data_IF_062797313551
#
_entry.id   IF_062797313551
#
_cell.length_a   1.000
_cell.length_b   1.000
_cell.length_c   1.000
_cell.angle_alpha   90.00
_cell.angle_beta   90.00
_cell.angle_gamma   90.00
#
_symmetry.space_group_name_H-M   'P 1'
#
loop_
_entity.id
_entity.type
_entity.pdbx_description
1 polymer ?
#
# COMPACT_ATOMS: atom_id res chain seq x y z
N UNK A 1 -29.49 0.65 -11.05
CA UNK A 1 -27.90 -0.39 -11.35
C UNK A 1 -26.69 0.60 -10.48
N UNK A 2 -26.50 0.75 -8.97
CA UNK A 2 -25.39 1.74 -8.54
C UNK A 2 -23.79 1.42 -9.69
N UNK A 3 -23.18 2.44 -10.48
CA UNK A 3 -21.55 2.05 -10.83
C UNK A 3 -21.14 2.32 -9.90
N UNK A 4 -19.97 1.26 -9.33
CA UNK A 4 -18.70 2.08 -8.85
C UNK A 4 -17.77 2.32 -9.99
N UNK A 5 -16.73 3.37 -9.33
CA UNK A 5 -15.94 3.69 -10.52
C UNK A 5 -14.84 3.00 -10.23
N UNK A 6 -13.86 2.66 -11.30
CA UNK A 6 -12.38 2.16 -11.35
C UNK A 6 -11.39 3.26 -11.62
N UNK A 7 -10.43 3.19 -10.45
CA UNK A 7 -9.08 4.36 -11.00
C UNK A 7 -8.05 3.71 -10.92
N UNK A 8 -7.08 3.97 -12.30
CA UNK A 8 -5.72 3.21 -12.69
C UNK A 8 -4.59 4.61 -11.72
N UNK A 9 -4.15 4.48 -10.62
CA UNK A 9 -3.23 5.68 -10.13
C UNK A 9 -1.64 5.04 -10.65
N UNK A 10 -1.11 5.68 -11.22
CA UNK A 10 0.13 5.89 -11.73
C UNK A 10 1.11 6.67 -11.22
N UNK A 11 1.91 6.31 -10.29
CA UNK A 11 2.92 5.98 -9.18
C UNK A 11 4.45 6.78 -9.83
N UNK A 12 4.88 6.09 -11.14
CA UNK A 12 5.95 6.07 -11.53
C UNK A 12 7.23 4.84 -11.17
N UNK A 13 8.17 4.82 -10.89
CA UNK A 13 9.20 4.13 -10.36
C UNK A 13 8.94 3.77 -8.77
N UNK A 14 9.20 2.89 -8.63
CA UNK A 14 9.24 2.36 -6.88
C UNK A 14 10.32 3.18 -6.70
N UNK A 15 10.08 3.96 -5.41
CA UNK A 15 10.42 4.97 -4.84
C UNK A 15 12.17 3.87 -3.96
N UNK A 16 12.97 4.99 -4.31
CA UNK A 16 14.20 4.16 -3.69
C UNK A 16 14.72 5.04 -2.53
N UNK A 17 14.42 5.89 -1.86
CA UNK A 17 14.55 6.66 -1.02
C UNK A 17 13.17 7.54 -0.10
N UNK A 18 13.37 7.98 1.04
CA UNK A 18 12.12 8.48 1.59
C UNK A 18 11.93 10.07 0.81
N UNK A 19 12.82 10.62 -0.10
CA UNK A 19 12.10 11.73 -0.70
C UNK A 19 11.73 11.51 -1.69
N UNK A 20 12.04 10.61 -2.56
CA UNK A 20 11.28 9.52 -3.33
C UNK A 20 9.75 9.67 -3.20
N UNK A 21 9.84 9.20 -2.11
CA UNK A 21 8.57 8.30 -1.40
C UNK A 21 7.88 9.80 -1.06
N UNK A 22 8.38 10.37 -0.35
CA UNK A 22 7.37 11.79 -0.30
C UNK A 22 6.90 12.98 -1.51
N UNK A 23 7.69 12.48 -2.44
CA UNK A 23 7.35 13.71 -3.68
C UNK A 23 6.41 12.69 -4.34
N UNK A 24 6.96 11.73 -4.36
CA UNK A 24 5.30 10.50 -5.18
C UNK A 24 3.90 10.85 -4.69
N UNK A 25 4.24 10.99 -3.04
CA UNK A 25 2.83 10.79 -2.03
C UNK A 25 2.23 12.31 -2.84
N UNK A 26 3.15 13.32 -2.04
CA UNK A 26 2.81 14.63 -2.39
C UNK A 26 2.15 14.50 -3.79
N UNK A 27 2.64 14.31 -4.97
CA UNK A 27 1.65 14.14 -6.44
C UNK A 27 0.45 13.73 -6.28
N UNK A 28 0.25 12.24 -5.84
CA UNK A 28 -0.53 11.28 -5.62
C UNK A 28 -1.71 11.22 -4.77
N UNK A 29 -1.87 11.06 -3.94
CA UNK A 29 -1.99 11.17 -2.44
C UNK A 29 -2.90 12.59 -1.88
N UNK A 30 -3.27 13.62 -2.96
CA UNK A 30 -4.22 14.62 -2.95
C UNK A 30 -5.49 14.09 -3.21
N UNK A 31 -5.81 13.05 -3.62
CA UNK A 31 -7.19 12.71 -3.90
C UNK A 31 -7.37 10.79 -2.70
N UNK A 32 -8.45 10.39 -2.43
CA UNK A 32 -8.31 9.42 -1.55
C UNK A 32 -8.00 8.57 -2.39
N UNK A 33 -7.81 7.85 -3.72
CA UNK A 33 -7.40 7.03 -4.35
C UNK A 33 -6.11 6.67 -4.83
N UNK A 34 -5.41 7.97 -4.87
CA UNK A 34 -4.07 8.05 -4.81
C UNK A 34 -3.28 7.93 -3.42
N UNK A 35 -4.02 8.79 -2.77
CA UNK A 35 -3.50 7.65 -0.83
C UNK A 35 -3.99 6.48 -0.84
N UNK A 36 -4.87 5.46 -1.54
CA UNK A 36 -4.83 3.90 -0.78
C UNK A 36 -3.37 3.73 -1.83
N UNK A 37 -3.17 4.29 -3.41
CA UNK A 37 -2.11 3.85 -3.94
C UNK A 37 -1.33 4.12 -3.24
N UNK A 38 -0.90 5.39 -2.67
CA UNK A 38 0.40 5.45 -2.49
C UNK A 38 0.88 4.71 -0.99
N UNK A 39 0.02 4.40 -0.61
CA UNK A 39 0.18 3.69 0.76
C UNK A 39 -0.01 1.71 0.45
N UNK A 40 -0.65 1.26 -1.06
CA UNK A 40 -0.13 0.27 -0.96
C UNK A 40 1.62 -0.14 -1.39
N UNK A 41 1.60 1.26 -2.26
CA UNK A 41 3.29 1.16 -2.50
C UNK A 41 4.13 0.94 -0.95
N UNK A 42 4.10 1.89 -0.14
CA UNK A 42 4.76 1.79 1.36
C UNK A 42 4.75 0.69 1.86
N UNK A 43 3.36 -0.43 1.94
CA UNK A 43 3.26 -1.77 1.91
C UNK A 43 4.25 -2.73 1.19
N UNK A 44 4.71 -2.16 -0.43
CA UNK A 44 5.35 -3.04 -0.76
C UNK A 44 7.16 -3.02 -0.88
N UNK A 45 7.24 -1.40 -0.41
CA UNK A 45 8.48 -1.17 0.34
C UNK A 45 8.62 -1.77 1.16
N UNK A 46 7.75 -1.75 2.41
CA UNK A 46 8.15 -2.46 3.52
C UNK A 46 8.47 -3.89 3.76
N UNK A 47 7.83 -4.62 2.94
CA UNK A 47 7.52 -5.70 2.75
C UNK A 47 9.25 -6.27 2.20
N UNK A 48 9.88 -5.41 1.19
CA UNK A 48 11.01 -5.56 0.12
C UNK A 48 12.03 -5.26 1.48
N UNK A 49 12.09 -4.11 2.15
CA UNK A 49 12.85 -4.00 2.86
C UNK A 49 12.34 -3.23 4.01
N UNK A 50 12.05 -3.49 5.45
CA UNK A 50 11.81 -3.22 6.59
C UNK A 50 11.95 -1.99 6.92
N UNK A 51 13.44 -2.00 7.20
CA UNK A 51 14.06 -0.31 7.41
C UNK A 51 13.59 0.44 6.95
N UNK A 52 13.84 0.48 5.07
CA UNK A 52 13.69 1.54 4.31
C UNK A 52 12.46 1.71 4.61
N UNK A 53 10.90 0.80 4.04
CA UNK A 53 9.98 1.09 4.66
C UNK A 53 8.88 1.26 5.00
N UNK A 54 9.49 1.02 6.51
CA UNK A 54 8.92 1.93 7.77
C UNK A 54 8.80 3.14 7.54
N UNK A 55 9.75 4.10 7.26
CA UNK A 55 9.35 5.29 7.37
C UNK A 55 8.29 5.71 6.18
N UNK A 56 8.08 4.82 5.37
CA UNK A 56 7.30 5.42 3.93
C UNK A 56 6.16 4.99 4.55
N UNK A 57 5.61 4.29 5.30
CA UNK A 57 4.26 3.36 5.96
C UNK A 57 4.24 4.72 7.04
N UNK A 58 5.27 5.18 7.81
CA UNK A 58 4.69 6.32 8.95
C UNK A 58 4.20 7.59 8.55
N UNK A 59 4.92 7.71 7.16
CA UNK A 59 4.18 9.06 6.59
C UNK A 59 2.57 8.82 5.66
N UNK A 60 2.34 7.67 5.43
CA UNK A 60 1.31 7.16 4.57
C UNK A 60 0.28 6.67 5.58
N UNK A 61 0.54 6.80 6.90
CA UNK A 61 -0.89 6.30 7.59
C UNK A 61 -1.55 7.55 8.63
N UNK A 62 -2.39 7.87 8.91
CA UNK A 62 -2.89 9.01 10.01
C UNK A 62 -1.84 9.12 10.85
N UNK A 63 -2.10 10.39 11.81
CA UNK A 63 -1.16 10.81 12.57
C UNK A 63 -1.30 9.87 14.47
N UNK A 64 -2.59 9.73 14.28
CA UNK A 64 -3.61 8.67 15.89
C UNK A 64 -3.22 7.61 15.90
N UNK A 65 -2.56 6.75 14.39
CA UNK A 65 -1.93 5.46 14.62
C UNK A 65 -0.60 5.60 14.70
N UNK A 66 0.01 6.39 14.98
CA UNK A 66 1.57 7.08 15.66
C UNK A 66 1.89 6.86 16.90
N UNK A 67 3.02 7.04 17.19
CA UNK A 67 3.42 7.12 18.68
C UNK A 67 4.33 7.92 18.44
N UNK A 68 4.97 8.49 19.88
CA UNK A 68 6.28 9.22 19.96
C UNK A 68 7.82 8.53 19.81
N UNK A 69 8.88 8.44 18.62
CA UNK A 69 10.00 7.80 18.96
C UNK A 69 11.17 8.81 18.04
N UNK A 70 12.09 9.30 19.23
CA UNK A 70 13.07 10.24 18.50
C UNK A 70 13.70 9.66 16.96
N UNK A 71 14.18 8.56 17.09
CA UNK A 71 14.75 7.83 16.19
C UNK A 71 13.53 7.80 14.74
N UNK A 72 12.63 7.56 14.40
CA UNK A 72 11.78 7.49 13.63
C UNK A 72 11.54 9.26 12.99
N UNK A 73 10.97 9.10 11.75
CA UNK A 73 10.68 10.04 11.16
C UNK A 73 9.99 11.38 11.71
N UNK A 74 10.78 12.16 11.75
CA UNK A 74 10.23 13.82 12.55
C UNK A 74 10.15 13.02 13.76
N UNK A 75 10.26 12.31 14.61
CA UNK A 75 10.21 12.24 15.70
C UNK A 75 9.23 11.17 16.22
N UNK A 76 8.81 10.59 15.22
CA UNK A 76 7.12 9.20 14.88
C UNK A 76 7.55 7.99 14.48
N UNK A 77 7.24 7.14 15.07
CA UNK A 77 6.54 5.85 14.06
C UNK A 77 4.85 5.32 14.17
N UNK A 78 5.01 4.07 13.17
CA UNK A 78 3.69 3.36 13.79
C UNK A 78 3.59 3.03 15.05
N UNK A 79 2.66 2.85 15.49
CA UNK A 79 2.18 1.94 16.97
C UNK A 79 3.13 0.92 16.88
N UNK A 80 3.54 0.23 18.16
CA UNK A 80 3.86 -1.15 18.26
C UNK A 80 3.51 -1.93 17.52
N UNK A 81 1.94 -2.35 17.60
CA UNK A 81 1.11 -2.98 17.61
C UNK A 81 1.15 -3.28 15.82
N UNK A 82 0.80 -2.34 14.97
CA UNK A 82 1.05 -1.86 13.54
C UNK A 82 2.81 -2.37 13.38
N UNK A 83 4.09 -2.18 13.92
CA UNK A 83 4.84 -2.54 13.62
C UNK A 83 4.60 -4.08 13.89
N UNK A 84 4.52 -5.06 14.92
CA UNK A 84 4.37 -5.92 14.92
C UNK A 84 3.35 -7.03 13.45
N UNK A 85 2.25 -6.54 13.49
CA UNK A 85 1.71 -6.93 12.47
C UNK A 85 1.99 -6.78 10.78
N UNK A 86 2.32 -5.69 10.54
CA UNK A 86 3.48 -6.02 9.45
C UNK A 86 4.17 -6.83 9.56
N UNK A 87 5.09 -6.98 10.02
CA UNK A 87 6.53 -7.75 10.24
C UNK A 87 5.75 -9.44 10.25
N UNK A 88 4.65 -9.77 10.79
CA UNK A 88 4.03 -10.88 10.77
C UNK A 88 3.72 -11.56 9.77
N UNK A 89 2.96 -10.36 8.91
CA UNK A 89 1.90 -10.64 7.91
C UNK A 89 2.84 -10.18 6.61
N UNK A 90 3.75 -9.38 6.51
CA UNK A 90 4.42 -8.91 5.19
C UNK A 90 6.13 -9.57 5.46
N UNK A 91 6.54 -9.85 6.64
CA UNK A 91 7.51 -10.59 6.34
C UNK A 91 8.06 -11.91 6.38
N UNK A 92 9.63 -11.70 6.31
CA UNK A 92 10.09 -13.56 5.97
C UNK A 92 9.33 -14.25 4.79
N UNK A 93 9.71 -13.51 3.49
CA UNK A 93 8.78 -13.76 2.52
C UNK A 93 7.36 -13.88 2.24
N UNK A 94 6.91 -13.22 2.77
CA UNK A 94 5.43 -12.64 2.08
C UNK A 94 5.15 -11.36 1.35
N UNK A 95 6.78 -10.97 0.78
CA UNK A 95 6.46 -9.77 0.12
C UNK A 95 5.48 -9.95 -0.90
N UNK A 96 5.42 -10.93 -1.54
CA UNK A 96 4.12 -11.62 -2.46
C UNK A 96 2.81 -11.02 -2.18
N UNK A 97 3.01 -10.80 -0.83
CA UNK A 97 1.18 -10.04 -0.45
C UNK A 97 1.04 -8.86 -0.74
N UNK A 98 2.17 -7.93 -0.28
CA UNK A 98 1.91 -6.58 -0.42
C UNK A 98 2.23 -6.25 -2.32
N UNK A 99 2.91 -7.13 -3.04
CA UNK A 99 3.17 -6.58 -4.35
C UNK A 99 1.70 -6.96 -5.39
N UNK A 100 1.05 -8.06 -4.76
CA UNK A 100 -0.18 -8.22 -5.52
C UNK A 100 -1.14 -6.81 -5.70
N UNK A 101 -1.09 -5.76 -5.00
CA UNK A 101 -1.64 -4.37 -5.47
C UNK A 101 -1.06 -3.62 -6.47
N UNK A 102 -0.15 -4.17 -7.06
CA UNK A 102 0.76 -3.41 -8.23
C UNK A 102 0.02 -4.28 -9.53
N UNK A 103 -0.41 -3.72 -10.06
CA UNK A 103 -0.88 -4.08 -11.48
C UNK A 103 0.49 -4.59 -12.56
N UNK A 104 -0.07 -5.83 -13.18
CA UNK A 104 1.34 -6.27 -13.75
C UNK A 104 1.56 -7.44 -13.02
N UNK A 105 1.37 -7.50 -11.47
CA UNK A 105 1.73 -8.67 -10.78
C UNK A 105 0.94 -9.93 -11.20
N UNK A 106 1.61 -11.18 -11.17
CA UNK A 106 0.67 -12.75 -11.27
C UNK A 106 1.40 -13.57 -10.20
N UNK A 107 0.51 -14.33 -9.42
CA UNK A 107 1.06 -15.72 -8.65
C UNK A 107 1.92 -16.82 -9.40
N UNK A 108 1.79 -16.66 -10.70
CA UNK A 108 2.67 -17.40 -11.95
C UNK A 108 3.91 -16.95 -11.38
N UNK A 109 4.50 -16.01 -11.87
CA UNK A 109 5.76 -15.17 -11.73
C UNK A 109 6.19 -14.67 -10.42
N UNK A 110 5.55 -15.15 -9.38
CA UNK A 110 6.25 -14.67 -7.96
C UNK A 110 5.37 -13.67 -7.44
N UNK A 111 5.14 -12.68 -8.22
CA UNK A 111 4.45 -11.38 -7.95
C UNK A 111 5.93 -10.68 -8.77
N UNK A 112 6.31 -10.81 -9.66
CA UNK A 112 7.18 -9.73 -9.80
C UNK A 112 6.87 -8.42 -10.15
N UNK A 113 7.28 -7.48 -9.54
CA UNK A 113 7.10 -6.13 -10.25
C UNK A 113 7.12 -5.92 -11.33
N UNK A 114 6.79 -4.98 -12.59
CA UNK A 114 7.37 -3.97 -13.46
C UNK A 114 8.26 -3.52 -13.49
N UNK A 115 9.53 -3.64 -14.54
CA UNK A 115 10.21 -2.92 -14.40
C UNK A 115 10.00 -1.21 -14.56
N UNK A 116 8.87 -1.17 -15.20
CA UNK A 116 8.64 0.41 -15.91
C UNK A 116 7.99 1.27 -14.25
N UNK A 117 7.33 1.74 -14.62
CA UNK A 117 6.22 3.04 -13.98
C UNK A 117 4.80 1.80 -13.18
N UNK A 118 5.33 2.04 -12.03
CA UNK A 118 4.14 1.29 -11.14
C UNK A 118 2.32 2.05 -11.22
N UNK A 119 1.48 1.23 -11.36
CA UNK A 119 0.51 1.36 -11.23
C UNK A 119 -0.49 0.53 -10.51
N UNK A 120 -1.63 1.00 -9.39
CA UNK A 120 -2.34 0.31 -8.56
C UNK A 120 -3.81 0.96 -9.01
N UNK A 121 -4.33 -0.43 -8.99
CA UNK A 121 -6.23 0.10 -9.20
C UNK A 121 -7.06 0.19 -8.23
N UNK A 122 -8.28 0.96 -8.23
CA UNK A 122 -8.93 1.45 -6.72
C UNK A 122 -9.96 1.46 -7.08
N UNK A 123 -10.76 0.79 -6.73
CA UNK A 123 -12.50 1.03 -7.04
C UNK A 123 -13.12 1.96 -5.52
N UNK A 124 -13.92 2.82 -6.04
CA UNK A 124 -14.57 3.50 -5.69
C UNK A 124 -15.77 3.42 -5.84
N UNK A 125 -16.96 2.97 -4.73
CA UNK A 125 -18.14 3.00 -4.70
C UNK A 125 -18.98 4.50 -4.40
N UNK A 126 -20.54 4.77 -4.55
CA UNK A 126 -20.71 5.73 -4.36
C UNK A 126 -20.75 6.72 -3.13
N UNK A 127 -20.62 5.66 -1.97
CA UNK A 127 -20.65 6.08 -0.81
C UNK A 127 -19.42 6.26 -0.45
N UNK A 128 -18.26 6.13 -0.54
CA UNK A 128 -16.97 5.42 -1.05
C UNK A 128 -16.67 6.85 0.17
N UNK A 129 -17.21 8.13 -0.48
CA UNK A 129 -16.54 8.90 0.48
C UNK A 129 -17.82 9.56 1.44
N UNK A 130 -17.10 10.46 2.44
CA UNK A 130 -18.08 11.03 3.78
C UNK A 130 -16.90 11.90 4.44
N UNK A 131 -16.90 13.52 3.70
CA UNK A 131 -16.10 14.42 4.31
C UNK A 131 -14.83 14.32 3.94
N UNK A 132 -14.04 14.39 4.76
CA UNK A 132 -12.84 14.23 5.17
C UNK A 132 -12.65 12.16 5.12
N UNK A 133 -13.22 11.64 5.25
CA UNK A 133 -12.90 9.98 5.20
C UNK A 133 -13.48 9.84 3.93
N UNK A 134 -12.52 8.17 3.26
CA UNK A 134 -13.12 7.27 2.70
C UNK A 134 -13.30 5.65 2.88
N UNK A 135 -13.95 5.15 2.36
CA UNK A 135 -13.65 3.85 2.34
C UNK A 135 -13.60 2.90 0.72
N UNK A 136 -12.07 2.68 0.27
CA UNK A 136 -11.68 2.50 -1.27
C UNK A 136 -11.94 0.87 -1.09
N UNK A 137 -11.46 0.60 -2.13
CA UNK A 137 -10.95 -0.32 -2.72
C UNK A 137 -10.20 -1.11 -3.25
N UNK A 138 -8.96 -1.93 -2.98
CA UNK A 138 -7.55 -2.07 -3.80
C UNK A 138 -7.34 -3.02 -4.71
N UNK A 139 -7.94 -3.23 -5.86
CA UNK A 139 -7.33 -4.75 -6.51
C UNK A 139 -5.76 -5.35 -6.41
N UNK A 140 -6.62 -6.49 -6.20
CA UNK A 140 -5.05 -7.58 -5.95
C UNK A 140 -5.29 -8.54 -6.51
N UNK A 141 -3.97 -8.74 -7.24
CA UNK A 141 -3.67 -9.99 -8.53
C UNK A 141 -3.50 -11.51 -8.17
N UNK A 142 -3.67 -11.40 -6.66
CA UNK A 142 -3.84 -12.60 -5.74
C UNK A 142 -4.80 -13.01 -5.26
N UNK A 143 -6.02 -11.94 -4.98
CA UNK A 143 -7.03 -12.26 -4.77
C UNK A 143 -8.74 -11.83 -5.45
N UNK A 144 -9.48 -12.56 -5.27
CA UNK A 144 -10.80 -12.94 -6.20
C UNK A 144 -11.76 -11.30 -5.92
N UNK A 145 -11.76 -10.97 -5.02
CA UNK A 145 -12.15 -9.26 -4.72
C UNK A 145 -11.25 -8.40 -4.36
N UNK A 146 -11.45 -7.06 -4.56
CA UNK A 146 -11.02 -5.90 -4.10
C UNK A 146 -10.96 -5.87 -2.25
N UNK A 147 -9.64 -5.61 -2.12
CA UNK A 147 -9.42 -5.08 -0.96
C UNK A 147 -9.86 -3.66 0.24
N UNK A 148 -10.45 -4.02 1.26
CA UNK A 148 -10.75 -2.37 1.43
C UNK A 148 -9.64 -1.81 2.34
N UNK A 149 -10.16 -0.76 2.20
CA UNK A 149 -8.92 0.51 2.92
C UNK A 149 -9.47 1.50 2.93
N UNK A 150 -9.35 1.92 4.52
CA UNK A 150 -10.01 3.33 5.13
C UNK A 150 -9.00 4.54 4.98
N UNK A 151 -9.32 5.67 4.74
CA UNK A 151 -8.85 6.95 4.58
C UNK A 151 -9.19 8.10 5.30
N UNK A 152 -8.48 8.53 5.91
CA UNK A 152 -8.56 10.26 6.40
C UNK A 152 -7.77 11.69 5.47
N UNK A 153 -8.59 12.73 4.91
CA UNK A 153 -7.76 13.70 4.63
C UNK A 153 -7.40 14.53 5.65
N UNK A 154 -5.99 14.83 5.82
CA UNK A 154 -4.99 15.46 6.85
C UNK A 154 -5.47 16.81 6.41
N UNK A 155 -4.84 18.13 7.34
CA UNK A 155 -5.14 19.31 7.21
C UNK A 155 -4.40 20.24 6.08
N UNK A 156 -3.56 19.40 6.06
CA UNK A 156 -2.59 19.70 4.18
C UNK A 156 -3.31 18.85 3.05
N UNK A 157 -4.61 18.46 3.11
CA UNK A 157 -5.37 18.05 2.15
C UNK A 157 -4.38 16.52 1.62
N UNK A 158 -4.06 15.93 2.35
CA UNK A 158 -3.23 14.44 1.73
C UNK A 158 -4.38 13.17 2.70
N UNK A 159 -4.76 12.29 1.71
CA UNK A 159 -5.05 10.79 1.96
C UNK A 159 -4.12 10.37 2.27
N UNK A 160 -4.56 9.76 3.98
CA UNK A 160 -3.72 8.55 4.93
C UNK A 160 -4.75 7.44 5.15
N UNK A 161 -4.20 6.32 5.11
CA UNK A 161 -4.67 4.76 5.71
C UNK A 161 -4.61 5.26 7.02
N UNK A 162 -6.54 4.79 7.31
CA UNK A 162 -6.56 4.78 8.71
C UNK A 162 -7.03 3.07 9.03
N UNK A 163 -7.09 2.47 8.31
CA UNK A 163 -7.56 1.15 8.65
C UNK A 163 -7.30 0.36 7.18
N UNK A 164 -6.48 -0.85 7.23
CA UNK A 164 -6.14 -1.69 5.94
C UNK A 164 -5.75 -2.95 6.37
N UNK A 165 -6.21 -4.13 7.38
CA UNK A 165 -5.82 -5.11 7.84
C UNK A 165 -6.01 -5.87 6.27
N UNK A 166 -7.37 -5.87 5.80
CA UNK A 166 -7.41 -6.82 4.70
C UNK A 166 -6.19 -6.84 3.31
N UNK A 167 -5.26 -5.34 3.66
CA UNK A 167 -4.08 -5.55 2.53
C UNK A 167 -3.21 -6.52 3.14
N UNK A 168 -3.16 -6.56 4.60
CA UNK A 168 -2.38 -7.32 5.07
C UNK A 168 -2.83 -9.01 4.93
N UNK A 169 -3.50 -9.45 4.42
CA UNK A 169 -3.99 -10.87 4.50
C UNK A 169 -3.31 -11.82 3.11
N UNK A 170 -3.41 -13.11 3.59
CA UNK A 170 -2.86 -13.97 2.55
C UNK A 170 -3.68 -13.54 0.93
N UNK A 171 -2.40 -14.03 0.03
CA UNK A 171 -3.50 -13.72 -1.47
C UNK A 171 -2.37 -15.58 -2.18
N UNK A 172 -2.97 -15.54 -3.20
CA UNK A 172 -2.96 -16.71 -3.73
C UNK A 172 -1.70 -17.00 -3.28
N UNK A 173 -0.95 -18.26 -2.89
CA UNK A 173 0.56 -18.28 -3.17
C UNK A 173 1.33 -18.07 -4.62
N UNK A 174 2.57 -17.64 -4.32
CA UNK A 174 3.44 -17.40 -5.77
C UNK A 174 3.75 -19.14 -6.49
N UNK A 175 3.52 -19.13 -7.51
CA UNK A 175 3.76 -20.19 -8.02
C UNK A 175 5.27 -20.55 -7.42
N UNK A 176 5.60 -21.94 -7.12
CA UNK A 176 6.78 -22.58 -6.89
C UNK A 176 7.42 -22.20 -7.88
N UNK A 177 8.60 -21.63 -7.45
CA UNK A 177 10.35 -21.41 -8.40
C UNK A 177 9.73 -22.88 -9.22
N UNK A 178 9.56 -22.15 -10.73
CA UNK A 178 10.17 -23.72 -11.78
C UNK A 178 11.76 -24.04 -11.71
N UNK A 179 12.48 -25.54 -10.92
CA UNK A 179 13.84 -25.66 -10.57
C UNK A 179 13.40 -26.67 -11.78
N UNK A 180 13.96 -25.84 -13.01
CA UNK A 180 14.61 -26.61 -14.46
C UNK A 180 16.11 -26.46 -13.25
N UNK A 181 16.08 -27.90 -13.69
CA UNK A 181 17.68 -28.82 -13.23
C UNK A 181 18.11 -28.68 -14.56
N UNK A 182 17.83 -27.79 -15.57
CA UNK A 182 18.34 -28.11 -17.17
C UNK A 182 19.53 -27.16 -16.88
#
# INVERSE_FOLDING_TARGET
MSSAVEHVVTIGPMPATLEDYLAMRDRVAVTPEGGAAAFAIALACYARDPAVGLPYVTVAIAMDLLEDDPAGYKGRRPRRMIVQNLRDRLGAGKDHIARSYVVGTRPDDGYALPAGALTVRVKQQRDSLAGDRAKLFVYSSGADTPRPVALARNDKGLWKATEWSSLEVGVRAPAAPRRDDL
#
